data_IF_816855955224
#
_entry.id   IF_816855955224
#
_cell.length_a   1.000
_cell.length_b   1.000
_cell.length_c   1.000
_cell.angle_alpha   90.00
_cell.angle_beta   90.00
_cell.angle_gamma   90.00
#
_symmetry.space_group_name_H-M   'P 1'
#
loop_
_entity.id
_entity.type
_entity.pdbx_description
1 polymer ?
#
# COMPACT_ATOMS: atom_id res chain seq x y z
N UNK A 1 -25.37 -3.89 31.92
CA UNK A 1 -24.70 -2.96 32.36
C UNK A 1 -24.07 -2.65 31.06
N UNK A 2 -24.41 -0.92 31.08
CA UNK A 2 -23.77 -0.16 30.01
C UNK A 2 -22.10 -0.11 29.94
N UNK A 3 -21.50 -0.14 29.23
CA UNK A 3 -20.11 -0.23 29.02
C UNK A 3 -19.05 1.26 29.46
N UNK A 4 -18.65 1.70 30.28
CA UNK A 4 -18.34 2.60 30.41
C UNK A 4 -17.30 3.19 29.42
N UNK A 5 -17.13 4.78 28.86
CA UNK A 5 -15.65 4.99 27.93
C UNK A 5 -14.82 4.66 28.08
N UNK A 6 -14.36 4.23 29.07
CA UNK A 6 -12.91 3.90 28.84
C UNK A 6 -12.81 2.26 28.69
N UNK A 7 -13.84 1.34 29.10
CA UNK A 7 -13.56 -0.03 28.88
C UNK A 7 -13.69 0.12 26.68
N UNK A 8 -14.87 0.99 26.39
CA UNK A 8 -14.87 1.54 25.11
C UNK A 8 -13.75 1.73 24.32
N UNK A 9 -13.06 2.64 25.01
CA UNK A 9 -11.63 2.71 24.24
C UNK A 9 -10.22 1.82 24.44
N UNK A 10 -10.60 1.21 25.42
CA UNK A 10 -9.81 -0.10 25.52
C UNK A 10 -9.71 -1.11 24.37
N UNK A 11 -11.52 -1.38 24.45
CA UNK A 11 -12.02 -2.33 23.39
C UNK A 11 -11.60 -1.94 21.78
N UNK A 12 -11.99 -0.52 21.33
CA UNK A 12 -11.21 0.24 20.07
C UNK A 12 -10.19 0.08 20.12
N UNK A 13 -9.27 0.11 20.83
CA UNK A 13 -7.51 0.52 20.26
C UNK A 13 -7.20 -1.32 20.05
N UNK A 14 -8.08 -2.15 21.21
CA UNK A 14 -7.97 -3.98 20.51
C UNK A 14 -8.25 -3.98 19.19
N UNK A 15 -9.06 -3.31 18.64
CA UNK A 15 -10.32 -3.93 17.86
C UNK A 15 -8.96 -3.14 16.35
N UNK A 16 -8.76 -1.85 16.71
CA UNK A 16 -7.82 -1.83 15.71
C UNK A 16 -6.58 -1.72 15.85
N UNK A 17 -5.81 -2.36 16.41
CA UNK A 17 -4.85 -3.39 16.80
C UNK A 17 -4.85 -4.86 16.30
N UNK A 18 -5.91 -5.19 16.21
CA UNK A 18 -5.98 -6.70 15.80
C UNK A 18 -6.32 -6.60 14.25
N UNK A 19 -6.86 -5.16 13.30
CA UNK A 19 -6.85 -4.98 12.00
C UNK A 19 -5.34 -4.69 11.69
N UNK A 20 -4.15 -4.27 12.12
CA UNK A 20 -3.35 -3.74 11.96
C UNK A 20 -2.07 -5.42 12.13
N UNK A 21 -2.82 -6.26 13.18
CA UNK A 21 -2.19 -7.64 13.04
C UNK A 21 -2.38 -8.44 12.13
N UNK A 22 -4.10 -8.58 12.05
CA UNK A 22 -4.23 -9.35 10.79
C UNK A 22 -3.66 -8.91 9.38
N UNK A 23 -3.03 -7.92 9.09
CA UNK A 23 -2.78 -7.77 8.16
C UNK A 23 -0.70 -7.46 7.89
N UNK A 24 -0.06 -8.03 9.16
CA UNK A 24 0.93 -8.14 8.96
C UNK A 24 1.44 -9.20 7.90
N UNK A 25 2.85 -8.81 7.64
CA UNK A 25 3.53 -9.29 6.40
C UNK A 25 3.37 -10.32 6.39
N UNK A 26 4.30 -10.98 7.45
CA UNK A 26 4.79 -11.98 7.94
C UNK A 26 3.91 -13.64 7.81
N UNK A 27 2.77 -13.18 8.63
CA UNK A 27 1.58 -13.65 8.60
C UNK A 27 1.00 -14.18 7.42
N UNK A 28 0.70 -13.23 6.41
CA UNK A 28 0.21 -13.54 5.60
C UNK A 28 1.05 -14.35 4.53
N UNK A 29 2.50 -13.98 4.65
CA UNK A 29 3.43 -14.63 3.79
C UNK A 29 2.97 -16.46 4.19
N UNK A 30 3.33 -16.72 5.40
CA UNK A 30 3.16 -17.92 5.69
C UNK A 30 2.04 -18.63 6.19
N UNK A 31 1.00 -17.80 5.65
CA UNK A 31 -0.60 -18.08 5.23
C UNK A 31 -0.62 -18.87 3.96
N UNK A 32 0.20 -17.63 3.26
CA UNK A 32 -0.32 -18.09 1.66
C UNK A 32 0.67 -19.29 0.74
N UNK A 33 2.06 -19.80 1.82
CA UNK A 33 2.87 -20.70 1.68
C UNK A 33 1.78 -22.19 2.34
N UNK A 34 0.78 -22.18 3.10
CA UNK A 34 0.22 -22.74 3.35
C UNK A 34 -0.92 -23.71 2.05
N UNK A 35 -0.88 -22.96 1.16
CA UNK A 35 -1.40 -23.00 0.03
C UNK A 35 -0.72 -24.67 -0.90
N UNK A 36 -1.05 -25.90 -0.75
CA UNK A 36 -0.78 -26.52 -1.36
C UNK A 36 -0.43 -26.70 -2.80
N UNK A 37 -1.07 -25.40 -3.78
CA UNK A 37 -0.84 -25.77 -5.12
C UNK A 37 0.61 -24.73 -5.33
N UNK A 38 1.01 -23.79 -3.95
CA UNK A 38 2.00 -22.81 -3.93
C UNK A 38 2.88 -23.81 -3.40
N UNK A 39 2.90 -24.38 -2.67
CA UNK A 39 4.08 -25.34 -1.85
C UNK A 39 4.50 -26.18 -3.08
N UNK A 40 3.65 -27.39 -4.08
CA UNK A 40 4.44 -28.11 -5.10
C UNK A 40 4.90 -27.46 -6.17
N UNK A 41 4.53 -26.01 -6.27
CA UNK A 41 4.90 -25.23 -7.29
C UNK A 41 6.93 -24.82 -6.85
N UNK A 42 7.06 -24.58 -5.58
CA UNK A 42 7.86 -24.17 -4.99
C UNK A 42 9.04 -25.52 -5.41
N UNK A 43 8.41 -27.09 -4.59
CA UNK A 43 9.40 -28.10 -4.58
C UNK A 43 9.70 -28.63 -5.92
N UNK A 44 8.58 -27.94 -6.90
CA UNK A 44 9.00 -28.52 -8.33
C UNK A 44 10.31 -27.48 -9.24
N UNK A 45 10.34 -26.60 -8.63
CA UNK A 45 11.70 -25.82 -9.42
C UNK A 45 12.65 -26.19 -8.84
N UNK A 46 13.77 -26.29 -9.65
CA UNK A 46 15.06 -26.73 -9.51
C UNK A 46 15.73 -25.75 -8.68
N UNK A 47 15.54 -23.96 -9.15
CA UNK A 47 15.77 -23.01 -7.96
C UNK A 47 15.12 -22.34 -7.70
N UNK A 48 15.12 -21.56 -6.43
CA UNK A 48 13.93 -20.33 -6.10
C UNK A 48 14.76 -19.15 -6.25
N UNK A 49 14.29 -18.49 -6.86
CA UNK A 49 15.34 -16.48 -6.86
C UNK A 49 13.78 -15.78 -6.02
N UNK A 50 14.40 -14.71 -5.09
CA UNK A 50 13.45 -14.53 -4.53
C UNK A 50 13.74 -12.82 -5.14
N UNK A 51 12.57 -11.81 -5.08
CA UNK A 51 12.81 -10.79 -5.13
C UNK A 51 11.03 -9.94 -4.60
N UNK A 52 12.03 -9.23 -3.49
CA UNK A 52 11.16 -8.65 -1.84
C UNK A 52 11.09 -7.32 -2.45
N UNK A 53 10.17 -6.61 -2.51
CA UNK A 53 10.38 -5.27 -2.98
C UNK A 53 9.07 -4.43 -2.67
N UNK A 54 9.06 -2.93 -1.58
CA UNK A 54 8.15 -2.73 -0.84
C UNK A 54 8.03 -2.24 0.43
N UNK A 55 7.66 -1.31 0.93
CA UNK A 55 7.50 -0.70 2.42
C UNK A 55 7.56 -1.95 3.27
N UNK A 56 6.86 -3.16 3.23
CA UNK A 56 6.92 -4.36 3.56
C UNK A 56 7.83 -5.48 3.38
N UNK A 57 8.82 -5.39 2.31
CA UNK A 57 9.86 -6.29 1.62
C UNK A 57 10.41 -7.21 2.76
N UNK A 58 11.03 -6.14 4.35
CA UNK A 58 11.92 -6.83 5.07
C UNK A 58 11.30 -7.93 5.84
N UNK A 59 9.91 -8.13 6.13
CA UNK A 59 9.15 -9.29 6.97
C UNK A 59 8.50 -10.01 6.05
N UNK A 60 8.03 -9.61 4.71
CA UNK A 60 8.02 -10.46 3.71
C UNK A 60 8.94 -11.65 3.45
N UNK A 61 10.54 -11.14 2.61
CA UNK A 61 11.17 -11.54 2.29
C UNK A 61 12.05 -12.84 3.75
N UNK A 62 11.84 -12.19 4.95
CA UNK A 62 12.16 -12.94 6.32
C UNK A 62 11.32 -13.99 6.14
N UNK A 63 10.14 -14.35 6.20
CA UNK A 63 8.95 -15.51 6.49
C UNK A 63 8.90 -15.90 4.95
N UNK A 64 9.13 -15.99 4.04
CA UNK A 64 9.36 -16.28 2.99
C UNK A 64 10.90 -17.30 3.24
N UNK A 65 11.72 -16.84 3.72
CA UNK A 65 12.85 -17.55 3.78
C UNK A 65 12.91 -18.74 5.12
N UNK A 66 12.31 -18.31 5.76
CA UNK A 66 12.15 -19.34 6.73
C UNK A 66 11.36 -20.02 6.41
N UNK A 67 10.22 -20.28 5.64
CA UNK A 67 9.23 -21.16 5.22
C UNK A 67 10.08 -22.11 4.41
N UNK A 68 10.45 -21.48 3.60
CA UNK A 68 11.42 -21.88 2.14
C UNK A 68 12.21 -23.13 3.01
N UNK A 69 13.01 -22.89 3.64
CA UNK A 69 13.87 -23.36 4.69
C UNK A 69 13.54 -24.78 5.36
N UNK A 70 12.49 -25.00 5.86
CA UNK A 70 11.76 -26.05 6.22
C UNK A 70 11.70 -26.87 5.03
N UNK A 71 11.34 -26.65 3.69
CA UNK A 71 10.94 -27.14 2.47
C UNK A 71 12.28 -28.46 2.62
N UNK A 72 13.63 -28.74 2.84
CA UNK A 72 14.87 -28.54 2.38
C UNK A 72 15.78 -28.16 1.42
N UNK A 73 14.53 -29.27 0.06
CA UNK A 73 15.26 -28.04 -1.24
C UNK A 73 13.85 -27.88 -1.76
N UNK A 74 13.65 -26.85 -3.02
CA UNK A 74 14.87 -26.11 -3.31
C UNK A 74 15.34 -25.07 -2.58
N UNK A 75 17.10 -24.85 -2.58
CA UNK A 75 17.14 -23.74 -1.64
C UNK A 75 17.23 -22.71 -2.56
N UNK A 76 16.99 -21.27 -2.24
CA UNK A 76 17.24 -19.95 -2.79
C UNK A 76 18.45 -19.91 -3.15
N UNK A 77 18.35 -19.45 -4.51
CA UNK A 77 19.54 -19.42 -5.31
C UNK A 77 20.12 -17.50 -5.13
N UNK A 78 19.26 -16.41 -5.38
CA UNK A 78 19.00 -14.70 -5.16
C UNK A 78 18.05 -14.64 -3.84
N UNK A 79 18.11 -14.22 -3.26
CA UNK A 79 17.32 -13.25 -1.95
C UNK A 79 17.58 -11.87 -1.96
N UNK A 80 17.16 -11.21 -2.37
CA UNK A 80 16.91 -9.81 -3.26
C UNK A 80 16.04 -8.73 -2.75
N UNK A 81 15.95 -8.15 -1.22
CA UNK A 81 15.10 -7.11 -0.72
C UNK A 81 15.03 -5.65 -1.51
N UNK A 82 14.16 -4.91 -1.18
CA UNK A 82 14.22 -3.37 -1.55
C UNK A 82 13.12 -3.13 -1.02
N UNK A 83 13.48 -2.51 -0.15
CA UNK A 83 12.59 -1.10 0.79
C UNK A 83 13.64 0.11 1.25
N UNK A 84 12.50 0.97 1.82
CA UNK A 84 13.25 2.61 2.25
C UNK A 84 14.13 2.08 3.52
N UNK A 85 14.51 1.23 4.26
CA UNK A 85 15.13 0.80 5.11
C UNK A 85 15.58 -0.24 5.13
N UNK A 86 16.87 -0.76 5.49
CA UNK A 86 17.06 -2.66 6.13
C UNK A 86 16.59 -2.42 6.95
N UNK A 87 15.79 -3.98 7.34
CA UNK A 87 15.02 -4.56 8.25
C UNK A 87 16.44 -4.84 9.50
N UNK A 88 16.47 -4.97 10.77
CA UNK A 88 17.60 -5.30 11.51
C UNK A 88 17.43 -6.70 11.81
N UNK A 89 16.84 -7.60 10.82
CA UNK A 89 17.03 -9.30 10.58
C UNK A 89 16.95 -9.22 9.21
N UNK A 90 17.67 -10.48 8.40
CA UNK A 90 17.75 -10.47 7.00
C UNK A 90 17.68 -11.95 7.15
N UNK A 91 17.40 -12.81 5.80
CA UNK A 91 18.19 -14.06 6.05
C UNK A 91 19.50 -14.17 5.42
N UNK A 92 19.80 -15.30 5.79
CA UNK A 92 21.48 -15.48 5.35
C UNK A 92 21.41 -15.29 3.78
N UNK A 93 22.58 -14.61 3.45
CA UNK A 93 23.06 -14.46 1.89
C UNK A 93 22.01 -13.23 1.24
N UNK A 94 21.14 -13.08 1.53
CA UNK A 94 20.18 -11.80 1.21
C UNK A 94 20.91 -10.64 1.09
N UNK A 95 21.31 -10.16 0.05
CA UNK A 95 20.97 -8.67 -0.49
C UNK A 95 20.55 -7.56 -0.13
N UNK A 96 20.55 -6.46 0.22
CA UNK A 96 19.59 -5.48 0.89
C UNK A 96 20.32 -4.20 0.14
N UNK A 97 19.00 -3.68 -0.65
CA UNK A 97 19.10 -2.28 -0.68
C UNK A 97 18.26 -1.39 -0.46
N UNK A 98 18.82 -0.33 0.03
CA UNK A 98 18.02 1.45 0.49
C UNK A 98 17.63 1.84 -0.57
N UNK A 99 16.06 2.11 -0.76
CA UNK A 99 16.23 2.79 -1.90
C UNK A 99 15.33 4.42 -1.14
N UNK A 100 14.82 5.23 -2.06
CA UNK A 100 14.39 6.21 -2.09
C UNK A 100 12.50 6.51 -1.90
N UNK A 101 11.70 6.33 -1.57
CA UNK A 101 10.39 6.48 -1.56
C UNK A 101 9.94 7.97 -0.55
N UNK A 102 9.30 8.71 -1.30
CA UNK A 102 8.08 8.53 -2.11
C UNK A 102 8.57 8.88 -4.19
N UNK A 103 9.74 9.74 -3.74
CA UNK A 103 9.94 9.92 -5.31
C UNK A 103 11.81 9.10 -5.17
N UNK A 104 11.90 8.59 -6.56
CA UNK A 104 12.22 7.62 -6.89
C UNK A 104 14.24 8.57 -7.24
N UNK A 105 15.18 7.90 -6.63
CA UNK A 105 16.56 8.17 -6.78
C UNK A 105 17.51 6.74 -7.35
N UNK A 106 18.50 7.01 -7.43
CA UNK A 106 19.50 6.29 -8.34
C UNK A 106 20.16 5.13 -7.33
N UNK A 107 19.64 4.78 -6.13
CA UNK A 107 19.26 3.74 -5.21
C UNK A 107 18.49 3.20 -6.06
N UNK A 108 17.25 3.48 -6.48
CA UNK A 108 15.73 2.46 -6.99
C UNK A 108 16.47 2.17 -8.53
N UNK A 109 17.35 2.93 -8.79
CA UNK A 109 17.65 2.61 -9.95
C UNK A 109 18.74 1.35 -10.16
N UNK A 110 19.24 1.25 -9.10
CA UNK A 110 20.48 -0.02 -8.94
C UNK A 110 20.00 -1.02 -8.16
N UNK A 111 18.58 -0.86 -7.43
CA UNK A 111 17.67 -1.66 -6.80
C UNK A 111 16.87 -2.84 -7.98
N UNK A 112 16.60 -1.61 -9.13
CA UNK A 112 15.65 -2.08 -9.81
C UNK A 112 16.44 -2.94 -10.81
N UNK A 113 17.74 -2.46 -11.05
CA UNK A 113 18.72 -2.98 -12.34
C UNK A 113 18.83 -4.85 -11.47
N UNK A 114 19.10 -4.85 -10.16
CA UNK A 114 19.57 -5.88 -9.97
C UNK A 114 18.63 -6.46 -9.56
N UNK A 115 17.48 -6.52 -9.44
CA UNK A 115 16.34 -7.07 -9.14
C UNK A 115 15.92 -7.98 -10.97
N UNK A 116 16.09 -6.81 -12.19
CA UNK A 116 16.18 -7.63 -13.63
C UNK A 116 17.16 -8.46 -13.75
N UNK A 117 18.17 -8.31 -13.20
CA UNK A 117 18.94 -9.31 -13.50
C UNK A 117 19.10 -10.47 -12.95
N UNK A 118 18.45 -10.64 -11.62
CA UNK A 118 17.89 -11.98 -11.03
C UNK A 118 16.87 -12.32 -12.21
N UNK A 119 16.07 -11.73 -12.09
CA UNK A 119 15.26 -12.21 -13.16
C UNK A 119 15.29 -12.84 -14.74
N UNK A 120 16.37 -12.45 -15.42
CA UNK A 120 16.95 -12.60 -16.43
C UNK A 120 17.86 -13.84 -16.41
N UNK A 121 18.65 -13.53 -15.05
CA UNK A 121 19.57 -14.86 -14.58
C UNK A 121 18.87 -16.18 -14.40
N UNK A 122 17.50 -16.47 -14.29
CA UNK A 122 16.19 -17.53 -14.67
C UNK A 122 16.68 -18.42 -15.31
N UNK A 123 16.91 -19.83 -15.45
CA UNK A 123 16.51 -20.98 -16.24
C UNK A 123 15.13 -21.57 -16.45
N UNK A 124 14.37 -22.32 -17.35
CA UNK A 124 13.24 -22.53 -17.61
C UNK A 124 12.83 -23.68 -16.57
N UNK A 125 13.41 -24.22 -15.93
CA UNK A 125 13.01 -25.04 -14.75
C UNK A 125 13.09 -24.35 -13.25
N UNK A 126 13.51 -22.92 -13.33
CA UNK A 126 13.64 -21.90 -11.96
C UNK A 126 12.07 -21.44 -11.95
N UNK A 127 12.23 -20.66 -10.79
CA UNK A 127 10.96 -20.07 -9.92
C UNK A 127 11.71 -18.99 -9.74
N UNK A 128 11.13 -17.50 -10.01
CA UNK A 128 10.94 -16.01 -9.17
C UNK A 128 9.60 -16.35 -8.71
N UNK A 129 9.79 -15.80 -7.51
CA UNK A 129 9.53 -15.48 -6.44
C UNK A 129 9.31 -13.75 -6.25
N UNK A 130 8.18 -13.26 -6.38
CA UNK A 130 8.19 -11.52 -6.02
C UNK A 130 7.16 -11.19 -5.09
N UNK A 131 7.75 -11.10 -3.76
CA UNK A 131 6.72 -10.54 -2.68
C UNK A 131 6.49 -8.53 -2.94
N UNK A 132 5.52 -8.54 -3.38
CA UNK A 132 5.45 -7.29 -3.81
C UNK A 132 4.83 -6.20 -2.68
N UNK A 133 4.99 -5.53 -2.34
CA UNK A 133 4.27 -4.23 -1.66
C UNK A 133 4.23 -2.84 -1.77
N UNK A 134 3.40 -2.25 -0.84
CA UNK A 134 2.92 -0.44 -0.89
C UNK A 134 4.58 0.26 -1.17
N UNK A 135 4.48 0.95 -2.42
CA UNK A 135 5.48 1.80 -2.89
C UNK A 135 6.83 1.56 -3.41
N UNK A 136 6.46 -0.37 -4.08
CA UNK A 136 7.39 -0.46 -4.80
C UNK A 136 7.63 0.40 -6.31
N UNK A 137 6.64 1.25 -6.52
CA UNK A 137 6.19 2.00 -7.38
C UNK A 137 7.74 2.85 -7.91
N UNK A 138 8.18 3.34 -6.42
CA UNK A 138 9.33 4.27 -6.86
C UNK A 138 11.05 3.75 -6.04
N UNK A 139 10.41 2.95 -5.00
CA UNK A 139 11.58 1.34 -4.37
C UNK A 139 12.39 0.89 -5.76
N UNK A 140 11.78 0.53 -6.52
CA UNK A 140 12.39 -0.04 -7.82
C UNK A 140 12.08 0.57 -8.92
N UNK A 141 12.84 1.83 -9.52
CA UNK A 141 12.41 2.25 -10.73
C UNK A 141 13.80 2.49 -11.64
N UNK A 142 13.36 1.77 -12.86
CA UNK A 142 14.38 1.25 -13.79
C UNK A 142 13.80 2.51 -14.81
N UNK A 143 14.29 3.31 -15.54
CA UNK A 143 14.37 4.11 -16.88
C UNK A 143 14.23 3.46 -17.71
N UNK A 144 13.45 3.65 -19.00
CA UNK A 144 13.38 2.83 -20.25
C UNK A 144 15.22 3.20 -21.26
N UNK A 145 15.41 2.88 -21.82
CA UNK A 145 16.18 2.84 -22.66
C UNK A 145 16.24 4.39 -23.67
N UNK A 146 16.95 5.20 -23.33
CA UNK A 146 17.48 6.35 -23.70
C UNK A 146 16.72 7.62 -23.15
N UNK A 147 16.12 7.07 -22.15
CA UNK A 147 15.52 8.01 -21.23
C UNK A 147 16.09 8.18 -19.28
N UNK A 148 16.35 9.28 -19.03
CA UNK A 148 17.25 9.36 -17.53
C UNK A 148 16.27 9.24 -16.49
N UNK A 149 16.13 8.95 -14.83
CA UNK A 149 15.70 9.38 -13.91
C UNK A 149 15.07 10.27 -13.24
N UNK A 150 15.58 11.31 -13.99
CA UNK A 150 15.00 12.83 -14.08
C UNK A 150 14.06 13.34 -14.95
N UNK A 151 14.21 12.26 -16.32
CA UNK A 151 12.86 12.97 -17.23
C UNK A 151 12.11 12.31 -16.89
N UNK A 152 12.13 10.62 -16.00
CA UNK A 152 11.03 9.97 -15.26
C UNK A 152 9.65 10.76 -14.11
N UNK A 153 11.11 11.29 -13.43
CA UNK A 153 10.37 12.30 -12.32
C UNK A 153 9.73 13.81 -13.03
N UNK A 154 10.23 14.35 -13.66
CA UNK A 154 9.80 15.53 -14.37
C UNK A 154 8.41 15.32 -14.81
N UNK A 155 8.37 13.89 -15.81
CA UNK A 155 6.69 13.33 -16.50
C UNK A 155 5.61 13.23 -15.59
N UNK A 156 6.70 12.80 -14.73
CA UNK A 156 5.64 12.15 -13.24
C UNK A 156 4.99 13.44 -12.64
N UNK A 157 5.79 14.20 -12.34
CA UNK A 157 5.69 15.93 -11.84
C UNK A 157 4.13 16.62 -12.23
N UNK A 158 4.58 16.21 -14.08
CA UNK A 158 3.53 17.23 -14.60
C UNK A 158 2.01 16.42 -14.70
N UNK A 159 2.52 15.49 -15.04
CA UNK A 159 1.15 14.32 -14.97
C UNK A 159 0.18 14.74 -13.83
N UNK A 160 0.75 14.69 -12.64
CA UNK A 160 0.15 15.22 -11.46
C UNK A 160 -0.28 15.87 -10.90
N UNK A 161 0.57 17.45 -11.69
CA UNK A 161 -0.01 18.55 -11.81
C UNK A 161 -1.29 18.72 -12.87
N UNK A 162 -1.24 18.15 -13.60
CA UNK A 162 -2.07 18.37 -15.20
C UNK A 162 -3.56 17.40 -14.69
N UNK A 163 -3.74 16.54 -13.35
CA UNK A 163 -4.60 16.09 -12.68
C UNK A 163 -4.29 14.84 -13.39
N UNK A 164 -3.65 13.87 -13.89
CA UNK A 164 -4.06 12.91 -14.46
C UNK A 164 -4.32 11.71 -13.61
N UNK A 165 -5.07 10.73 -13.61
CA UNK A 165 -5.54 9.47 -13.39
C UNK A 165 -4.65 8.91 -12.78
N UNK A 166 -4.74 7.83 -11.93
CA UNK A 166 -4.09 6.84 -11.50
C UNK A 166 -3.72 5.65 -12.88
N UNK A 167 -4.86 5.36 -13.39
CA UNK A 167 -4.43 4.98 -15.01
C UNK A 167 -3.78 5.67 -15.90
N UNK A 168 -3.85 6.81 -16.08
CA UNK A 168 -2.97 7.74 -17.02
C UNK A 168 -1.81 7.85 -16.31
N UNK A 169 -1.72 7.63 -15.55
CA UNK A 169 -0.14 7.70 -14.78
C UNK A 169 0.65 6.82 -14.69
N UNK A 170 -0.52 5.33 -14.90
CA UNK A 170 0.36 4.32 -15.05
C UNK A 170 1.01 3.89 -16.39
N UNK A 171 0.12 4.06 -17.77
CA UNK A 171 -0.17 3.89 -18.60
C UNK A 171 1.16 4.60 -19.46
N UNK A 172 1.50 5.80 -18.72
CA UNK A 172 2.83 6.72 -19.12
C UNK A 172 3.99 5.66 -18.34
N UNK A 173 3.72 5.88 -16.97
CA UNK A 173 5.15 5.28 -16.12
C UNK A 173 5.67 3.69 -16.42
N UNK A 174 4.80 3.22 -17.32
CA UNK A 174 4.57 1.52 -17.51
C UNK A 174 5.55 1.63 -18.97
N UNK A 175 5.39 2.28 -19.90
CA UNK A 175 6.09 2.90 -21.03
C UNK A 175 7.34 3.00 -20.73
N UNK A 176 7.76 4.02 -19.84
CA UNK A 176 8.78 4.15 -20.15
C UNK A 176 9.46 3.65 -18.89
N UNK A 177 9.60 2.38 -18.73
CA UNK A 177 10.04 1.84 -17.54
C UNK A 177 10.80 0.74 -18.07
N UNK A 178 11.80 -0.02 -17.78
CA UNK A 178 12.66 -1.23 -18.07
C UNK A 178 11.71 -2.54 -17.36
N UNK A 179 11.29 -2.03 -16.35
CA UNK A 179 10.78 -3.03 -15.42
C UNK A 179 9.19 -3.11 -15.03
N UNK A 180 8.82 -2.50 -15.37
CA UNK A 180 7.47 -2.32 -15.36
C UNK A 180 6.44 -2.52 -15.95
N UNK A 181 5.01 -2.94 -15.82
CA UNK A 181 4.36 -3.16 -17.50
C UNK A 181 4.08 -4.24 -17.56
N UNK A 182 4.72 -5.60 -16.86
CA UNK A 182 5.28 -6.83 -17.01
C UNK A 182 6.58 -7.21 -17.64
N UNK A 183 7.45 -5.96 -17.34
CA UNK A 183 8.76 -6.48 -18.07
C UNK A 183 9.50 -7.29 -17.59
N UNK A 184 9.72 -7.13 -15.96
CA UNK A 184 10.33 -8.04 -14.79
C UNK A 184 9.99 -9.88 -15.03
N UNK A 185 8.34 -9.49 -15.19
CA UNK A 185 8.06 -11.40 -16.01
C UNK A 185 8.90 -11.53 -16.99
N UNK A 186 8.74 -10.93 -18.47
CA UNK A 186 8.97 -10.85 -19.11
C UNK A 186 10.70 -11.39 -19.96
N UNK A 187 11.47 -10.75 -19.06
CA UNK A 187 12.94 -10.99 -18.29
C UNK A 187 13.24 -12.76 -18.11
N UNK A 188 12.31 -12.96 -17.35
CA UNK A 188 12.33 -14.16 -16.66
C UNK A 188 12.43 -15.34 -17.85
N UNK A 189 13.04 -16.68 -17.61
CA UNK A 189 12.64 -17.95 -18.47
C UNK A 189 12.36 -18.75 -17.71
N UNK A 190 12.03 -19.07 -16.40
CA UNK A 190 11.08 -19.98 -15.98
C UNK A 190 9.95 -19.26 -15.37
N UNK A 191 9.12 -19.30 -14.50
CA UNK A 191 7.75 -19.49 -13.80
C UNK A 191 8.18 -18.50 -12.96
N UNK A 192 7.16 -17.77 -13.15
CA UNK A 192 6.83 -16.28 -12.03
C UNK A 192 5.86 -16.31 -10.63
N UNK A 193 6.20 -15.95 -9.45
CA UNK A 193 4.61 -16.14 -8.47
C UNK A 193 5.21 -15.00 -7.75
N UNK A 194 3.85 -14.07 -7.74
CA UNK A 194 4.14 -12.91 -7.27
C UNK A 194 3.02 -12.96 -5.75
N UNK A 195 3.29 -12.95 -4.74
CA UNK A 195 2.83 -12.59 -3.62
C UNK A 195 2.91 -10.74 -3.25
N UNK A 196 1.48 -10.67 -3.24
CA UNK A 196 1.24 -8.54 -3.05
C UNK A 196 0.51 -8.38 -1.83
N UNK A 197 0.91 -7.48 -1.05
CA UNK A 197 -0.28 -7.24 -0.20
C UNK A 197 -0.16 -5.85 -0.66
N UNK A 198 -1.19 -5.40 -0.70
CA UNK A 198 -1.93 -4.21 -1.61
C UNK A 198 -2.56 -3.30 -0.35
N UNK A 199 -1.64 -1.95 -1.01
CA UNK A 199 -2.34 -0.57 -0.50
C UNK A 199 -3.09 0.02 -1.27
N UNK A 200 -3.61 -0.30 -1.82
CA UNK A 200 -4.89 -0.09 -3.58
C UNK A 200 -6.08 0.43 -4.02
N UNK A 201 -6.95 0.68 -3.56
CA UNK A 201 -8.00 0.67 -3.59
C UNK A 201 -8.34 -0.45 -4.78
N UNK A 202 -9.25 -1.34 -4.60
CA UNK A 202 -9.99 -2.11 -5.46
C UNK A 202 -8.81 -3.36 -5.92
N UNK A 203 -7.95 -3.23 -5.21
CA UNK A 203 -6.66 -4.68 -5.03
C UNK A 203 -6.22 -5.24 -6.68
N UNK A 204 -6.16 -3.80 -7.61
CA UNK A 204 -5.62 -4.34 -8.78
C UNK A 204 -4.05 -4.54 -9.63
N UNK A 205 -4.07 -5.63 -9.16
CA UNK A 205 -2.44 -6.28 -9.39
C UNK A 205 -1.69 -5.05 -10.33
N UNK A 206 -1.97 -4.88 -11.61
CA UNK A 206 -1.68 -3.77 -12.47
C UNK A 206 -1.24 -2.35 -12.39
N UNK A 207 -1.72 -1.76 -11.28
CA UNK A 207 -1.21 -0.70 -10.24
C UNK A 207 -0.72 -0.91 -9.50
N UNK A 208 -0.33 -1.70 -8.07
CA UNK A 208 0.67 -2.46 -7.48
C UNK A 208 1.79 -2.46 -7.85
N UNK A 209 2.71 -1.26 -7.51
CA UNK A 209 4.00 -1.16 -7.95
C UNK A 209 4.13 -1.04 -9.02
N UNK A 210 3.09 -0.59 -10.28
CA UNK A 210 2.66 -0.66 -11.30
C UNK A 210 2.94 -1.90 -12.12
N UNK A 211 2.70 -3.00 -11.85
CA UNK A 211 2.45 -4.21 -12.31
C UNK A 211 3.80 -4.55 -12.85
N UNK A 212 4.88 -5.04 -12.28
CA UNK A 212 6.12 -5.30 -13.15
C UNK A 212 6.02 -6.35 -13.20
N UNK A 213 4.83 -7.65 -12.98
CA UNK A 213 4.83 -9.14 -12.95
C UNK A 213 3.32 -9.23 -13.67
N UNK A 214 2.57 -8.37 -14.44
CA UNK A 214 1.13 -8.70 -14.56
C UNK A 214 1.09 -7.74 -16.04
N UNK A 215 0.65 -8.40 -17.18
CA UNK A 215 0.48 -7.69 -18.14
C UNK A 215 0.04 -6.52 -18.18
N UNK A 216 0.21 -5.59 -18.99
CA UNK A 216 -0.01 -4.34 -19.20
C UNK A 216 -1.16 -4.15 -20.43
N UNK A 217 -2.70 -3.89 -20.62
CA UNK A 217 -3.17 -3.41 -21.80
C UNK A 217 -3.34 -2.26 -22.49
N UNK A 218 -2.58 -1.27 -21.86
CA UNK A 218 -2.42 -0.25 -22.31
C UNK A 218 -1.13 -0.11 -23.15
N UNK A 219 -0.91 1.26 -24.63
CA UNK A 219 -0.02 1.26 -25.39
C UNK A 219 0.73 2.50 -25.28
N UNK A 220 1.82 2.41 -26.04
CA UNK A 220 2.78 3.35 -26.26
C UNK A 220 1.71 4.74 -26.91
N UNK A 221 0.89 4.48 -27.97
CA UNK A 221 -0.34 5.44 -28.27
C UNK A 221 -0.79 5.82 -27.28
N UNK A 222 -1.76 5.14 -26.10
CA UNK A 222 -2.53 5.64 -25.35
C UNK A 222 -1.77 6.63 -24.16
N UNK A 223 -0.21 6.15 -23.86
CA UNK A 223 0.91 7.00 -22.88
C UNK A 223 0.94 8.07 -23.88
N UNK A 224 0.87 8.39 -25.31
CA UNK A 224 1.15 9.57 -25.95
C UNK A 224 -0.10 10.33 -25.84
N UNK A 225 -1.37 9.72 -26.06
CA UNK A 225 -2.47 10.76 -25.94
C UNK A 225 -2.77 11.24 -24.60
N UNK A 226 -2.38 10.48 -23.51
CA UNK A 226 -2.01 10.78 -22.06
C UNK A 226 -1.29 12.56 -22.13
N UNK A 227 -0.17 12.47 -22.73
CA UNK A 227 0.50 13.50 -22.66
C UNK A 227 -0.07 14.88 -23.59
N UNK A 228 -0.65 14.41 -24.54
CA UNK A 228 -1.71 15.00 -25.24
C UNK A 228 -3.05 15.70 -24.76
N UNK A 229 -3.84 14.88 -23.72
CA UNK A 229 -4.67 15.72 -22.89
C UNK A 229 -4.39 16.13 -21.51
N UNK A 230 -3.00 15.81 -21.15
CA UNK A 230 -2.26 16.58 -19.62
C UNK A 230 -1.38 17.56 -20.20
N UNK A 231 -1.62 18.44 -21.19
CA UNK A 231 -0.92 19.69 -21.74
C UNK A 231 -0.43 19.97 -22.97
N UNK A 232 -0.41 18.61 -23.63
CA UNK A 232 0.55 18.54 -24.76
C UNK A 232 2.08 18.10 -24.62
N UNK A 233 2.65 17.64 -26.23
CA UNK A 233 4.03 17.00 -26.12
C UNK A 233 5.16 17.62 -25.25
N UNK A 234 4.98 19.42 -25.48
CA UNK A 234 6.13 20.23 -25.68
C UNK A 234 6.32 20.41 -23.93
N UNK A 235 5.53 20.11 -23.21
CA UNK A 235 5.77 20.38 -21.80
C UNK A 235 6.86 19.16 -20.88
N UNK A 236 7.05 18.16 -21.74
CA UNK A 236 7.39 16.98 -21.49
C UNK A 236 9.08 17.05 -21.68
N UNK A 237 9.71 15.99 -21.32
CA UNK A 237 11.21 16.03 -22.09
C UNK A 237 10.80 15.28 -23.15
N UNK A 238 12.32 16.04 -24.22
CA UNK A 238 12.13 15.57 -25.45
C UNK A 238 12.32 13.74 -25.62
N UNK A 239 13.38 13.64 -24.36
CA UNK A 239 13.50 12.38 -24.66
C UNK A 239 12.49 11.13 -24.01
N UNK A 240 11.76 12.05 -23.70
CA UNK A 240 10.35 10.81 -23.27
C UNK A 240 9.23 10.81 -24.13
N UNK A 241 9.03 12.17 -25.14
CA UNK A 241 8.41 12.08 -26.19
C UNK A 241 8.60 11.06 -27.41
N UNK A 242 10.35 10.97 -27.17
CA UNK A 242 10.84 10.54 -28.40
C UNK A 242 10.82 8.55 -28.33
N UNK A 243 10.88 8.29 -27.10
CA UNK A 243 10.49 7.12 -26.47
C UNK A 243 9.46 6.55 -26.82
N UNK A 244 7.85 7.25 -26.49
CA UNK A 244 7.01 7.10 -27.24
C UNK A 244 6.49 6.95 -28.45
N UNK A 245 7.27 7.59 -29.03
CA UNK A 245 7.23 7.67 -30.35
C UNK A 245 7.75 6.51 -31.02
N UNK A 246 8.87 6.55 -30.71
CA UNK A 246 9.50 5.56 -31.51
C UNK A 246 8.92 3.79 -30.67
N UNK A 247 8.24 3.70 -30.02
CA UNK A 247 7.30 2.80 -29.27
C UNK A 247 6.02 2.74 -29.99
N UNK A 248 5.53 3.69 -29.99
CA UNK A 248 4.06 3.86 -31.61
C UNK A 248 4.66 3.58 -32.66
N UNK A 249 5.57 3.78 -33.60
CA UNK A 249 6.55 3.05 -34.88
C UNK A 249 6.88 1.87 -34.99
N UNK A 250 7.03 0.85 -33.67
CA UNK A 250 7.10 -0.22 -33.47
C UNK A 250 8.53 -0.87 -33.34
N UNK A 251 9.45 0.69 -33.24
CA UNK A 251 10.85 0.11 -32.95
C UNK A 251 10.85 -0.01 -31.77
N UNK A 252 10.58 -0.32 -30.29
CA UNK A 252 10.94 -0.56 -29.21
C UNK A 252 9.24 -1.48 -28.99
N UNK A 253 9.95 -2.74 -28.17
CA UNK A 253 8.94 -3.68 -28.02
C UNK A 253 7.72 -2.87 -27.11
N UNK A 254 6.37 -3.42 -27.07
CA UNK A 254 5.34 -2.65 -26.47
C UNK A 254 5.72 -3.48 -24.65
N UNK A 255 5.11 -2.89 -23.85
CA UNK A 255 4.71 -3.90 -22.71
C UNK A 255 4.00 -4.98 -22.95
N UNK A 256 4.67 -5.59 -22.21
CA UNK A 256 4.11 -7.14 -22.11
C UNK A 256 2.24 -7.42 -22.25
N UNK A 257 2.05 -7.79 -23.10
CA UNK A 257 0.11 -7.76 -23.95
C UNK A 257 -0.31 -9.14 -22.26
N UNK A 258 -1.71 -8.87 -22.34
CA UNK A 258 -2.50 -10.14 -22.27
C UNK A 258 -1.81 -11.69 -22.61
N UNK A 259 -1.58 -11.47 -23.80
CA UNK A 259 -1.54 -12.96 -24.88
C UNK A 259 -0.24 -12.50 -24.96
N UNK A 260 0.60 -12.18 -24.50
CA UNK A 260 2.08 -12.25 -24.64
C UNK A 260 2.29 -13.48 -23.96
N UNK A 261 3.22 -14.61 -25.05
CA UNK A 261 3.86 -15.67 -24.31
C UNK A 261 4.40 -16.10 -22.92
N UNK A 262 5.49 -14.60 -22.86
CA UNK A 262 6.42 -14.19 -21.65
C UNK A 262 5.44 -14.19 -20.60
N UNK A 263 4.58 -13.28 -20.54
CA UNK A 263 3.47 -13.60 -19.10
C UNK A 263 2.91 -14.43 -19.20
N UNK A 264 2.32 -15.55 -19.63
CA UNK A 264 1.51 -16.92 -19.72
C UNK A 264 2.01 -17.90 -18.62
N UNK A 265 3.25 -17.70 -17.79
CA UNK A 265 3.93 -18.21 -16.96
C UNK A 265 4.19 -17.37 -15.70
N UNK A 266 3.51 -16.16 -15.51
CA UNK A 266 3.11 -15.52 -14.30
C UNK A 266 2.28 -15.45 -13.61
N UNK A 267 1.55 -15.99 -12.45
CA UNK A 267 0.80 -15.92 -11.58
C UNK A 267 1.07 -14.63 -10.55
N UNK A 268 -0.30 -14.41 -10.07
CA UNK A 268 -0.29 -13.02 -9.02
C UNK A 268 -0.81 -13.20 -7.94
N UNK A 269 -1.10 -13.41 -6.83
CA UNK A 269 -1.74 -13.81 -5.86
C UNK A 269 -1.95 -12.41 -4.95
N UNK A 270 -2.69 -11.60 -4.52
CA UNK A 270 -2.95 -10.43 -3.52
C UNK A 270 -3.40 -11.40 -2.09
N UNK A 271 -1.91 -11.36 -1.52
CA UNK A 271 -2.38 -12.38 -0.01
C UNK A 271 -3.13 -11.41 1.20
N UNK A 272 -2.93 -10.21 0.60
CA UNK A 272 -3.56 -9.02 1.96
C UNK A 272 -3.83 -8.11 1.21
N UNK A 273 -4.54 -6.99 2.03
CA UNK A 273 -5.66 -5.73 1.73
C UNK A 273 -6.19 -5.60 2.33
N UNK A 274 -6.88 -4.33 2.27
CA UNK A 274 -8.01 -3.56 2.74
C UNK A 274 -8.83 -4.70 3.46
N UNK A 275 -9.53 -5.75 3.39
CA UNK A 275 -10.63 -6.55 3.50
C UNK A 275 -9.65 -7.57 4.60
N UNK A 276 -8.46 -7.68 4.79
CA UNK A 276 -7.47 -8.34 5.95
C UNK A 276 -7.78 -7.93 7.00
N UNK A 277 -7.79 -6.53 6.83
CA UNK A 277 -7.51 -5.78 7.95
C UNK A 277 -8.64 -5.25 9.19
N UNK A 278 -9.88 -5.16 8.01
CA UNK A 278 -11.14 -5.64 8.30
C UNK A 278 -11.65 -6.48 9.00
N UNK A 279 -11.69 -7.94 8.65
CA UNK A 279 -11.61 -9.27 9.11
C UNK A 279 -10.94 -9.21 10.32
N UNK A 280 -9.71 -8.67 11.11
CA UNK A 280 -8.96 -8.85 11.92
C UNK A 280 -9.43 -8.03 12.98
N UNK A 281 -10.60 -6.82 12.40
CA UNK A 281 -11.52 -5.73 13.48
C UNK A 281 -12.34 -6.72 13.92
N UNK A 282 -12.62 -7.07 12.73
CA UNK A 282 -14.56 -7.51 12.93
C UNK A 282 -14.48 -9.01 13.96
N UNK A 283 -13.35 -9.62 13.81
CA UNK A 283 -12.79 -11.36 14.65
C UNK A 283 -12.84 -10.42 15.86
N UNK A 284 -11.93 -9.54 16.51
CA UNK A 284 -11.62 -8.84 17.62
C UNK A 284 -12.86 -8.03 17.98
N UNK A 285 -13.48 -7.42 17.47
CA UNK A 285 -15.06 -7.06 17.55
C UNK A 285 -16.44 -7.63 18.59
N UNK A 286 -16.20 -8.78 17.39
CA UNK A 286 -17.42 -10.29 17.82
C UNK A 286 -16.42 -11.14 18.99
N UNK A 287 -15.50 -10.90 18.97
CA UNK A 287 -14.88 -11.96 20.27
C UNK A 287 -14.77 -10.68 21.60
N UNK A 288 -15.21 -9.69 21.67
CA UNK A 288 -15.48 -8.65 22.47
C UNK A 288 -17.07 -8.33 22.68
N UNK A 289 -17.87 -9.07 22.31
CA UNK A 289 -19.13 -9.41 22.05
C UNK A 289 -20.16 -8.27 21.53
N UNK A 290 -19.57 -7.56 20.62
CA UNK A 290 -20.02 -6.51 19.66
C UNK A 290 -20.89 -7.31 18.49
N UNK A 291 -21.63 -6.77 18.04
CA UNK A 291 -22.72 -6.22 17.06
C UNK A 291 -21.95 -5.93 16.67
N UNK A 292 -21.46 -6.45 14.72
CA UNK A 292 -20.69 -6.01 13.58
C UNK A 292 -21.41 -5.62 12.36
N UNK A 293 -21.32 -4.48 11.90
CA UNK A 293 -21.90 -3.89 10.72
C UNK A 293 -20.13 -3.32 9.97
N UNK A 294 -20.24 -3.86 8.71
CA UNK A 294 -18.96 -3.50 7.97
C UNK A 294 -19.51 -2.74 6.83
N UNK A 295 -18.66 -1.64 6.80
CA UNK A 295 -18.87 -0.64 5.56
C UNK A 295 -17.76 -1.63 4.70
N UNK A 296 -18.84 -1.88 3.18
CA UNK A 296 -17.49 -2.59 2.73
C UNK A 296 -17.26 -1.73 1.31
N UNK A 297 -17.76 -0.60 0.94
CA UNK A 297 -17.26 0.32 -0.48
C UNK A 297 -16.42 0.78 0.69
N UNK A 298 -15.23 1.50 0.10
CA UNK A 298 -14.09 1.92 0.06
C UNK A 298 -13.77 3.32 0.60
N UNK A 299 -13.47 3.65 1.93
CA UNK A 299 -13.68 5.30 2.54
C UNK A 299 -12.61 5.61 1.53
N UNK A 300 -13.11 6.96 0.65
CA UNK A 300 -12.00 7.59 0.03
C UNK A 300 -12.59 8.57 0.07
N UNK A 301 -11.75 9.77 -0.60
CA UNK A 301 -11.60 11.48 -0.62
C UNK A 301 -11.11 12.25 0.70
N UNK A 302 -11.47 13.27 0.37
CA UNK A 302 -10.76 14.45 1.79
C UNK A 302 -10.99 13.64 2.99
N UNK A 303 -10.20 13.68 4.17
CA UNK A 303 -10.57 12.82 4.87
C UNK A 303 -11.56 13.13 5.93
N UNK A 304 -12.02 14.85 6.17
CA UNK A 304 -12.38 15.64 7.10
C UNK A 304 -14.10 15.59 6.18
N UNK A 305 -14.68 15.19 5.32
CA UNK A 305 -15.83 15.34 4.28
C UNK A 305 -16.05 13.67 4.61
N UNK A 306 -14.82 12.64 4.59
CA UNK A 306 -15.07 11.13 4.44
C UNK A 306 -15.31 10.92 6.00
N UNK A 307 -14.80 11.32 6.70
CA UNK A 307 -15.31 11.77 8.51
C UNK A 307 -17.01 11.31 8.23
N UNK A 308 -17.60 12.79 7.87
CA UNK A 308 -19.01 13.18 7.69
C UNK A 308 -19.59 11.77 7.36
N UNK A 309 -19.04 11.45 6.03
CA UNK A 309 -20.21 10.80 5.60
C UNK A 309 -20.26 9.21 6.60
N UNK A 310 -19.05 8.93 7.12
CA UNK A 310 -18.64 7.89 7.83
C UNK A 310 -19.58 7.92 8.98
N UNK A 311 -19.78 8.93 9.91
CA UNK A 311 -20.56 9.40 11.04
C UNK A 311 -22.20 9.30 10.65
N UNK A 312 -22.23 9.47 9.67
CA UNK A 312 -23.71 9.65 8.85
C UNK A 312 -23.94 7.56 9.10
N UNK A 313 -22.83 7.00 8.30
CA UNK A 313 -23.40 5.42 8.31
C UNK A 313 -23.32 4.62 9.41
N UNK A 314 -22.46 5.20 10.30
CA UNK A 314 -22.63 4.62 11.85
C UNK A 314 -23.66 4.96 12.53
N UNK A 315 -24.14 5.71 12.12
CA UNK A 315 -25.64 6.33 12.79
C UNK A 315 -26.72 5.14 12.25
N UNK A 316 -26.94 5.32 10.95
CA UNK A 316 -28.00 4.41 10.21
C UNK A 316 -27.80 2.98 10.49
N UNK A 317 -26.41 2.41 10.62
CA UNK A 317 -26.40 1.18 11.16
C UNK A 317 -26.57 1.05 12.47
N UNK A 318 -25.92 1.70 13.22
CA UNK A 318 -26.28 1.95 14.93
C UNK A 318 -28.01 1.75 15.47
N UNK A 319 -28.57 2.45 14.66
CA UNK A 319 -30.15 2.22 14.85
C UNK A 319 -31.17 0.86 14.26
N UNK A 320 -29.88 0.10 13.65
CA UNK A 320 -30.65 -1.28 13.13
C UNK A 320 -30.21 -2.19 13.47
N UNK A 321 -28.49 -1.97 14.12
CA UNK A 321 -27.59 -2.90 14.61
C UNK A 321 -28.45 -3.77 16.22
N UNK A 322 -28.54 -4.50 17.06
CA UNK A 322 -28.11 -4.97 18.13
C UNK A 322 -27.27 -4.18 19.27
N UNK A 323 -27.42 -3.91 20.36
CA UNK A 323 -26.28 -3.44 21.28
C UNK A 323 -25.51 -4.36 21.72
N UNK A 324 -24.45 -3.93 22.59
CA UNK A 324 -23.45 -2.94 21.82
C UNK A 324 -22.80 -3.58 20.49
N UNK A 325 -22.97 -2.56 19.70
CA UNK A 325 -22.28 -2.58 18.24
C UNK A 325 -21.00 -1.79 17.58
N UNK A 326 -20.59 -2.44 16.41
CA UNK A 326 -19.07 -1.76 16.22
C UNK A 326 -19.34 -1.65 14.92
N UNK A 327 -19.19 -0.53 13.98
CA UNK A 327 -19.25 0.01 12.69
C UNK A 327 -17.69 0.12 12.14
N UNK A 328 -17.20 -1.00 11.40
CA UNK A 328 -15.72 -1.31 10.37
C UNK A 328 -15.84 -0.61 9.48
N UNK A 329 -14.97 0.17 9.03
CA UNK A 329 -14.93 0.45 7.41
C UNK A 329 -13.23 0.73 7.40
N UNK A 330 -12.72 0.60 6.10
CA UNK A 330 -11.55 0.84 5.79
C UNK A 330 -11.44 1.65 4.31
N UNK A 331 -9.88 2.20 4.07
CA UNK A 331 -10.25 2.71 2.78
C UNK A 331 -8.73 3.23 2.51
N UNK A 332 -8.35 4.46 1.99
CA UNK A 332 -7.59 5.28 1.68
C UNK A 332 -7.57 6.94 1.96
N UNK A 333 -7.84 7.72 2.52
CA UNK A 333 -8.33 9.34 2.62
C UNK A 333 -7.03 10.06 2.13
N UNK A 334 -7.70 10.84 1.86
CA UNK A 334 -6.23 12.21 1.68
C UNK A 334 -6.85 13.50 2.50
N UNK A 335 -5.37 14.26 2.31
CA UNK A 335 -5.38 15.87 3.63
C UNK A 335 -5.47 16.53 2.00
N UNK A 336 -5.76 17.73 1.80
CA UNK A 336 -6.15 19.08 1.42
C UNK A 336 -4.65 20.17 2.37
N UNK A 337 -3.94 20.08 2.24
CA UNK A 337 -2.46 20.90 3.10
C UNK A 337 -3.01 22.15 2.69
N UNK A 338 -3.59 22.94 3.56
CA UNK A 338 -3.65 24.38 3.53
C UNK A 338 -2.82 25.52 4.56
N UNK A 339 -2.66 24.83 5.84
CA UNK A 339 -1.98 25.23 6.78
C UNK A 339 -0.59 24.53 6.77
N UNK A 340 0.20 25.22 7.92
CA UNK A 340 1.22 24.80 8.73
C UNK A 340 1.35 23.80 9.52
N UNK A 341 0.58 23.38 10.14
CA UNK A 341 0.49 22.56 10.84
C UNK A 341 1.31 20.83 10.52
N UNK A 342 0.62 20.10 12.40
CA UNK A 342 1.45 19.01 12.07
C UNK A 342 0.30 17.84 12.40
N UNK A 343 0.07 16.96 11.28
CA UNK A 343 -0.92 16.06 11.10
C UNK A 343 -0.89 14.80 10.24
N UNK A 344 -1.79 13.94 10.09
CA UNK A 344 -2.13 13.22 9.19
C UNK A 344 -3.82 12.62 8.65
N UNK A 345 -4.02 12.03 7.66
CA UNK A 345 -5.61 11.65 7.11
C UNK A 345 -6.27 10.82 8.39
N UNK A 346 -5.41 10.21 8.85
CA UNK A 346 -6.19 9.41 9.98
C UNK A 346 -6.63 10.17 11.16
N UNK A 347 -5.46 11.21 11.90
CA UNK A 347 -5.85 11.88 12.63
C UNK A 347 -7.08 13.46 12.14
N UNK A 348 -6.74 13.98 10.89
CA UNK A 348 -7.51 15.11 10.59
C UNK A 348 -9.26 14.42 10.54
N UNK A 349 -9.12 12.54 9.78
CA UNK A 349 -10.73 12.09 10.15
C UNK A 349 -10.88 12.19 11.29
N UNK A 350 -10.24 11.59 12.62
CA UNK A 350 -10.39 11.21 14.13
C UNK A 350 -11.23 12.92 14.45
N UNK A 351 -10.33 14.09 14.13
CA UNK A 351 -10.79 15.62 14.52
C UNK A 351 -11.67 16.03 14.00
N UNK A 352 -12.33 15.62 12.80
CA UNK A 352 -13.69 15.57 12.40
C UNK A 352 -14.64 14.78 12.97
N UNK A 353 -14.24 13.31 13.29
CA UNK A 353 -15.67 12.59 14.16
C UNK A 353 -15.82 13.45 15.64
N UNK A 354 -15.21 13.88 16.02
CA UNK A 354 -15.10 14.69 17.52
C UNK A 354 -16.95 15.33 17.94
N UNK A 355 -17.56 15.86 16.76
CA UNK A 355 -18.74 16.33 16.67
C UNK A 355 -19.86 15.09 16.44
N UNK A 356 -19.35 14.05 16.47
CA UNK A 356 -20.69 12.84 16.21
C UNK A 356 -20.87 12.22 17.89
N UNK A 357 -19.92 12.33 18.64
CA UNK A 357 -20.44 12.27 20.34
C UNK A 357 -19.84 10.14 20.52
N UNK A 358 -19.45 9.80 19.06
CA UNK A 358 -19.17 8.08 19.00
C UNK A 358 -17.61 8.20 19.69
N UNK A 359 -17.50 7.11 20.03
CA UNK A 359 -16.27 6.36 20.56
C UNK A 359 -15.67 5.93 19.29
N UNK A 360 -14.64 6.26 18.59
CA UNK A 360 -14.23 6.29 17.50
C UNK A 360 -12.48 6.55 17.23
N UNK A 361 -12.00 5.59 16.33
CA UNK A 361 -10.41 5.88 15.87
C UNK A 361 -10.47 5.50 14.57
N UNK A 362 -9.44 6.14 14.05
CA UNK A 362 -8.51 6.04 12.50
C UNK A 362 -7.29 5.48 13.14
N UNK A 363 -6.99 4.21 11.89
CA UNK A 363 -5.12 4.12 11.73
C UNK A 363 -4.74 3.73 10.52
N UNK A 364 -3.98 4.23 10.06
CA UNK A 364 -3.14 3.81 9.47
C UNK A 364 -2.17 2.51 9.50
N UNK A 365 -2.73 1.32 8.71
CA UNK A 365 -2.06 0.11 9.29
C UNK A 365 -0.37 -0.03 8.92
N UNK A 366 -0.04 0.76 8.25
CA UNK A 366 1.55 1.40 7.68
C UNK A 366 2.11 1.65 9.36
N UNK A 367 1.33 2.10 10.29
CA UNK A 367 2.04 2.86 12.13
C UNK A 367 2.08 4.04 11.25
N UNK A 368 2.39 4.94 10.67
CA UNK A 368 2.07 6.32 10.58
C UNK A 368 1.26 6.72 9.82
N UNK A 369 0.85 7.97 9.73
CA UNK A 369 0.10 9.06 9.55
C UNK A 369 0.47 10.10 9.33
N UNK A 370 0.78 10.51 8.00
CA UNK A 370 1.45 11.95 8.05
C UNK A 370 2.75 11.95 8.18
N UNK A 371 3.84 13.25 8.23
CA UNK A 371 4.82 13.42 8.20
C UNK A 371 4.91 13.05 10.33
N UNK A 372 4.68 12.31 11.13
CA UNK A 372 4.32 12.19 11.99
C UNK A 372 4.81 10.79 12.73
N UNK A 373 4.65 10.27 14.19
CA UNK A 373 5.41 9.36 14.82
C UNK A 373 3.72 8.52 15.56
N UNK A 374 2.13 9.34 14.99
CA UNK A 374 1.32 8.58 15.05
C UNK A 374 1.00 7.41 14.23
N UNK A 375 0.06 6.61 14.37
CA UNK A 375 -0.10 6.08 13.58
C UNK A 375 -1.80 6.43 13.26
N UNK A 376 -2.45 7.20 14.10
CA UNK A 376 -3.93 8.23 13.75
C UNK A 376 -3.74 8.00 15.32
N UNK A 377 -5.53 8.39 15.16
CA UNK A 377 -5.94 9.18 16.94
C UNK A 377 -7.87 8.54 17.38
N UNK A 378 -7.92 8.65 18.41
CA UNK A 378 -9.00 8.43 18.98
C UNK A 378 -9.64 9.41 19.78
N UNK A 379 -11.12 9.25 19.48
CA UNK A 379 -12.42 10.33 19.63
C UNK A 379 -13.47 9.40 20.78
N UNK A 380 -13.62 10.27 21.65
CA UNK A 380 -14.95 9.59 22.52
C UNK A 380 -15.85 11.09 23.09
N UNK A 381 -16.68 10.88 23.72
CA UNK A 381 -17.74 11.69 23.83
C UNK A 381 -17.08 12.64 25.02
N UNK A 382 -16.04 12.58 25.70
CA UNK A 382 -15.56 13.79 26.68
C UNK A 382 -14.65 14.30 26.00
N UNK A 383 -14.04 14.16 24.58
CA UNK A 383 -12.94 14.77 24.12
C UNK A 383 -13.24 15.97 23.61
N UNK A 384 -14.35 16.48 23.41
CA UNK A 384 -14.63 17.78 23.32
C UNK A 384 -14.23 19.16 24.86
N UNK A 385 -15.12 18.43 25.29
CA UNK A 385 -14.85 19.10 27.07
C UNK A 385 -13.60 19.32 27.19
N UNK A 386 -12.56 17.68 27.15
CA UNK A 386 -11.27 17.96 27.66
C UNK A 386 -10.58 18.67 26.88
N UNK A 387 -10.59 18.71 25.56
CA UNK A 387 -10.12 20.11 24.42
C UNK A 387 -10.63 21.34 25.11
N UNK A 388 -11.47 21.96 25.37
CA UNK A 388 -12.06 23.30 25.64
C UNK A 388 -11.65 23.26 27.19
N UNK A 389 -11.07 22.51 27.84
CA UNK A 389 -10.41 22.50 29.05
C UNK A 389 -9.37 23.50 28.91
N UNK A 390 -8.55 22.38 28.13
CA UNK A 390 -7.26 22.84 27.75
C UNK A 390 -6.89 24.27 26.55
N UNK A 391 -8.24 24.94 26.10
CA UNK A 391 -8.16 26.20 25.12
C UNK A 391 -7.91 25.59 23.97
N UNK A 392 -8.23 24.07 23.25
CA UNK A 392 -8.15 23.77 22.22
C UNK A 392 -9.63 23.97 21.31
N UNK A 393 -9.54 24.47 20.61
CA UNK A 393 -10.63 24.36 19.64
C UNK A 393 -9.92 23.50 18.10
N UNK A 394 -11.28 22.45 17.95
CA UNK A 394 -11.06 21.41 17.13
C UNK A 394 -11.34 22.03 15.66
N UNK A 395 -11.93 23.50 15.34
CA UNK A 395 -12.00 23.60 14.21
C UNK A 395 -10.71 24.71 13.64
N UNK A 396 -10.59 25.53 14.88
CA UNK A 396 -9.00 25.89 14.46
C UNK A 396 -7.70 25.17 13.82
N UNK A 397 -7.39 23.98 14.61
CA UNK A 397 -6.77 23.05 14.41
C UNK A 397 -6.81 22.20 13.41
N UNK A 398 -8.11 22.04 12.72
CA UNK A 398 -8.65 21.27 11.34
C UNK A 398 -8.37 21.89 10.23
N UNK A 399 -8.46 23.23 10.13
CA UNK A 399 -8.47 24.61 9.57
C UNK A 399 -7.27 24.81 9.15
N UNK A 400 -5.60 24.48 9.94
CA UNK A 400 -4.43 24.78 10.43
C UNK A 400 -3.34 23.68 9.55
N UNK A 401 -4.40 22.13 9.54
CA UNK A 401 -3.88 20.85 9.54
C UNK A 401 -2.86 20.50 10.80
N UNK A 402 -3.26 20.97 11.72
CA UNK A 402 -2.61 20.38 12.69
C UNK A 402 -3.47 19.75 13.90
N UNK A 403 -3.97 18.09 13.47
CA UNK A 403 -4.42 17.51 14.15
C UNK A 403 -3.18 16.93 14.88
N UNK A 404 -2.15 16.78 14.65
CA UNK A 404 -1.37 16.09 15.62
C UNK A 404 -1.12 16.40 17.00
N UNK A 405 -0.90 17.81 16.97
CA UNK A 405 -0.62 18.93 18.42
C UNK A 405 -2.16 18.83 19.23
N UNK A 406 -3.16 18.79 18.59
CA UNK A 406 -4.81 18.58 19.12
C UNK A 406 -4.73 17.50 20.01
N UNK A 407 -4.33 16.03 19.15
CA UNK A 407 -4.35 15.09 20.36
C UNK A 407 -3.03 14.62 20.74
N UNK A 408 -2.25 15.53 20.93
CA UNK A 408 -0.65 14.95 21.23
C UNK A 408 -1.35 15.78 23.38
N UNK A 409 -1.85 17.00 22.71
CA UNK A 409 -1.81 17.48 23.80
C UNK A 409 -3.24 16.42 25.38
N UNK A 410 -4.07 15.93 24.31
CA UNK A 410 -5.21 15.22 25.02
C UNK A 410 -4.48 13.95 25.28
N UNK A 411 -3.75 13.16 24.76
CA UNK A 411 -3.03 11.89 24.82
C UNK A 411 -4.01 10.90 24.06
N UNK A 412 -4.06 11.01 23.17
CA UNK A 412 -5.38 10.54 22.06
C UNK A 412 -4.31 9.83 20.92
N UNK A 413 -3.63 10.11 20.66
CA UNK A 413 -2.81 9.45 19.72
C UNK A 413 -2.46 8.01 19.67
N UNK A 414 -2.65 7.41 18.64
CA UNK A 414 -2.55 5.94 18.19
C UNK A 414 -1.09 5.46 17.99
N UNK A 415 -0.20 5.09 19.00
CA UNK A 415 0.93 4.90 18.49
C UNK A 415 1.41 3.21 18.43
N UNK A 416 1.67 2.76 17.27
CA UNK A 416 2.30 1.25 17.19
C UNK A 416 3.68 1.18 16.80
N UNK A 417 4.57 2.31 16.32
CA UNK A 417 5.57 2.46 15.59
C UNK A 417 5.19 2.07 14.32
N UNK A 418 6.17 1.56 13.16
CA UNK A 418 6.30 1.30 12.07
C UNK A 418 5.80 -0.47 11.76
N UNK A 419 4.67 -0.70 11.83
CA UNK A 419 4.23 -2.48 11.45
C UNK A 419 4.80 -3.60 10.77
N UNK A 420 5.31 -2.78 9.43
CA UNK A 420 6.10 -3.65 8.44
C UNK A 420 4.93 -3.96 7.51
N UNK A 421 3.61 -3.60 7.20
CA UNK A 421 2.98 -3.71 6.56
C UNK A 421 1.97 -2.50 6.41
N UNK A 422 1.40 -2.40 4.93
CA UNK A 422 0.41 -1.37 5.25
C UNK A 422 -0.98 -2.24 3.61
N UNK A 423 -1.81 -1.73 4.30
CA UNK A 423 -2.99 -2.35 3.45
C UNK A 423 -4.41 -0.87 3.38
N UNK A 424 -3.41 0.49 3.85
CA UNK A 424 -4.66 1.49 3.97
C UNK A 424 -5.12 1.93 5.48
N UNK A 425 -5.94 2.26 5.19
CA UNK A 425 -6.48 2.86 6.86
C UNK A 425 -8.04 2.48 7.59
N UNK A 426 -7.98 1.86 8.56
CA UNK A 426 -8.89 1.13 9.11
C UNK A 426 -9.67 2.55 9.76
N UNK A 427 -11.12 2.32 10.16
CA UNK A 427 -11.80 3.39 10.94
C UNK A 427 -13.23 2.40 11.39
N UNK A 428 -12.69 2.41 12.66
CA UNK A 428 -14.22 2.02 13.58
C UNK A 428 -14.67 2.80 14.61
N UNK A 429 -15.70 2.70 15.28
CA UNK A 429 -16.70 3.21 16.08
C UNK A 429 -17.32 2.10 16.98
N UNK A 430 -17.57 2.41 18.08
CA UNK A 430 -18.34 1.67 18.75
C UNK A 430 -19.64 2.53 19.87
N UNK A 431 -20.46 1.85 19.95
CA UNK A 431 -22.01 2.26 20.23
C UNK A 431 -22.19 0.83 21.59
N UNK A 432 -22.00 1.78 22.66
CA UNK A 432 -22.48 0.69 24.13
C UNK A 432 -23.75 -0.04 24.22
#
# INVERSE_FOLDING_TARGET
>A
MTRSVQHLRSDLREILFAAVRAADAGRLVRAALADASLVERLKAASRVHVVAVGKAAGPMLNAFAEALSSLHDPRPHFLVGIGPARPDALPPRAEWFDSAHPVPDERSVRAARRALDVAAATAPKDLLVVLLSGGASALMALPGEGIALEDKQQTVRQLLKGGATIDELNAVRKHLSAIKGGRLAAATKGHVVTLAISDVVGDDLSVIGSGPTVPDPSTFADALAVLDRRGGRNIYPSAVVTLLERGRRGEIDETPKPDDPRIARSIAHIIGGRMTAVAGAVEKARSRGYHVHVIERPIVGEAREAARAFAEDAGRAAATLPRPACIVGAGETTVVVKGNGLGGRNQEFALAMISSGLVFGSIGTDGIDGPTDAAGAVVDPTTAERAAALGLDPQTFLSNNDSYHFFSALDDLLRTGPTGTNVGDVQAALVP
#
